data_IF_310029474570
#
_entry.id   IF_310029474570
#
_cell.length_a   1.000
_cell.length_b   1.000
_cell.length_c   1.000
_cell.angle_alpha   90.00
_cell.angle_beta   90.00
_cell.angle_gamma   90.00
#
_symmetry.space_group_name_H-M   'P 1'
#
loop_
_entity.id
_entity.type
_entity.pdbx_description
1 polymer ?
#
# COMPACT_ATOMS: atom_id res chain seq x y z
N UNK A 1 32.55 23.54 -15.41
CA UNK A 1 32.17 22.51 -14.97
C UNK A 1 30.73 22.03 -15.27
N UNK A 2 30.37 22.37 -15.74
CA UNK A 2 28.59 21.83 -16.51
C UNK A 2 28.19 20.40 -15.97
N UNK A 3 29.13 19.53 -16.10
CA UNK A 3 29.05 18.24 -15.99
C UNK A 3 28.39 17.76 -14.98
N UNK A 4 28.61 18.35 -13.75
CA UNK A 4 28.30 17.71 -12.45
C UNK A 4 26.63 17.30 -11.85
N UNK A 5 25.86 18.70 -11.88
CA UNK A 5 24.53 18.72 -12.04
C UNK A 5 23.75 17.32 -12.75
N UNK A 6 24.46 17.92 -14.40
CA UNK A 6 23.55 16.78 -14.97
C UNK A 6 23.75 15.36 -14.99
N UNK A 7 25.22 15.01 -14.56
CA UNK A 7 25.12 13.23 -14.08
C UNK A 7 24.40 13.11 -12.58
N UNK A 8 24.75 13.80 -11.73
CA UNK A 8 24.07 13.25 -10.76
C UNK A 8 21.58 13.56 -10.67
N UNK A 9 21.37 14.02 -11.78
CA UNK A 9 20.41 14.02 -12.22
C UNK A 9 19.93 12.85 -12.74
N UNK A 10 21.30 12.48 -13.86
CA UNK A 10 21.29 10.89 -14.56
C UNK A 10 21.11 9.86 -13.47
N UNK A 11 21.77 10.18 -12.34
CA UNK A 11 22.18 8.88 -11.41
C UNK A 11 20.68 9.01 -10.25
N UNK A 12 19.91 9.85 -10.41
CA UNK A 12 18.63 10.50 -9.41
C UNK A 12 17.34 9.78 -10.44
N UNK A 13 17.87 9.54 -11.22
CA UNK A 13 16.34 9.37 -12.41
C UNK A 13 15.56 7.67 -12.30
N UNK A 14 16.83 6.78 -11.55
CA UNK A 14 16.76 5.69 -11.16
C UNK A 14 15.28 5.60 -9.70
N UNK A 15 15.86 6.15 -8.93
CA UNK A 15 15.26 6.61 -7.46
C UNK A 15 13.80 7.16 -7.99
N UNK A 16 13.94 8.16 -8.80
CA UNK A 16 12.80 8.92 -9.00
C UNK A 16 11.67 7.84 -9.73
N UNK A 17 12.22 6.94 -10.75
CA UNK A 17 11.24 5.85 -11.83
C UNK A 17 10.60 5.24 -10.52
N UNK A 18 11.34 4.57 -9.84
CA UNK A 18 10.80 4.19 -8.68
C UNK A 18 9.41 4.67 -7.89
N UNK A 19 10.32 6.09 -7.39
CA UNK A 19 8.92 6.58 -6.82
C UNK A 19 7.63 6.74 -7.45
N UNK A 20 7.53 6.99 -9.08
CA UNK A 20 6.51 6.72 -9.63
C UNK A 20 6.02 6.05 -9.58
N UNK A 21 6.62 4.16 -9.81
CA UNK A 21 5.84 3.21 -9.37
C UNK A 21 5.24 2.78 -8.03
N UNK A 22 5.76 3.58 -6.93
CA UNK A 22 5.02 3.59 -5.68
C UNK A 22 3.96 4.68 -5.92
N UNK A 23 3.98 5.31 -5.92
CA UNK A 23 2.98 6.56 -6.63
C UNK A 23 1.78 5.86 -7.06
N UNK A 24 1.78 5.07 -8.04
CA UNK A 24 0.67 4.47 -9.18
C UNK A 24 -0.08 2.75 -8.49
N UNK A 25 1.58 2.29 -7.50
CA UNK A 25 0.50 0.99 -6.42
C UNK A 25 -0.03 1.48 -5.18
N UNK A 26 0.77 2.66 -4.91
CA UNK A 26 -0.55 3.54 -4.03
C UNK A 26 -1.85 4.26 -3.94
N UNK A 27 -2.24 4.34 -5.39
CA UNK A 27 -2.83 4.72 -6.28
C UNK A 27 -4.36 3.23 -6.65
N UNK A 28 -3.88 2.08 -6.69
CA UNK A 28 -4.56 1.04 -6.79
C UNK A 28 -5.06 0.67 -5.63
N UNK A 29 -4.02 0.80 -4.37
CA UNK A 29 -4.29 0.00 -3.14
C UNK A 29 -5.71 1.04 -2.53
N UNK A 30 -5.17 2.55 -2.34
CA UNK A 30 -6.35 3.57 -2.45
C UNK A 30 -7.59 3.55 -3.00
N UNK A 31 -7.76 3.17 -4.03
CA UNK A 31 -8.88 3.11 -4.85
C UNK A 31 -9.78 1.70 -4.34
N UNK A 32 -9.19 0.47 -4.00
CA UNK A 32 -9.36 -0.64 -3.68
C UNK A 32 -10.07 -0.45 -2.38
N UNK A 33 -9.21 0.18 -0.84
CA UNK A 33 -9.53 0.29 0.19
C UNK A 33 -10.90 1.72 0.09
N UNK A 34 -11.24 2.24 -0.80
CA UNK A 34 -12.06 3.31 -0.82
C UNK A 34 -13.42 2.36 -1.11
N UNK A 35 -13.39 1.29 -2.09
CA UNK A 35 -14.25 0.55 -2.28
C UNK A 35 -15.03 -0.16 -1.11
N UNK A 36 -14.02 -0.48 -0.56
CA UNK A 36 -14.84 -1.21 0.52
C UNK A 36 -15.33 -0.44 1.80
N UNK A 37 -14.65 0.81 1.98
CA UNK A 37 -15.43 1.46 2.86
C UNK A 37 -16.33 2.29 2.61
N UNK A 38 -16.46 2.30 1.17
CA UNK A 38 -17.89 2.64 0.45
C UNK A 38 -19.20 1.32 1.10
N UNK A 39 -18.36 0.31 0.36
CA UNK A 39 -19.53 -1.09 0.71
C UNK A 39 -19.88 -1.01 2.45
N UNK A 40 -18.74 -0.84 3.15
CA UNK A 40 -18.67 -0.85 5.15
C UNK A 40 -19.87 0.08 5.11
N UNK A 41 -19.90 1.65 4.85
CA UNK A 41 -20.82 2.59 4.55
C UNK A 41 -22.31 2.29 3.93
N UNK A 42 -22.49 1.34 2.85
CA UNK A 42 -23.73 0.97 2.81
C UNK A 42 -24.22 -0.07 3.69
N UNK A 43 -23.38 -0.86 4.29
CA UNK A 43 -24.16 -1.81 5.40
C UNK A 43 -24.23 -1.16 6.22
N UNK A 44 -23.64 -0.28 6.74
CA UNK A 44 -23.77 0.51 7.77
C UNK A 44 -25.09 1.13 7.76
N UNK A 45 -25.33 1.81 7.19
CA UNK A 45 -26.99 2.58 6.53
C UNK A 45 -27.63 1.46 6.83
N UNK A 46 -27.42 0.45 6.19
CA UNK A 46 -28.81 -0.36 5.71
C UNK A 46 -28.85 -1.31 7.56
N UNK A 47 -28.01 -1.16 8.09
CA UNK A 47 -28.48 -1.84 10.09
C UNK A 47 -28.86 -0.84 10.48
N UNK A 48 -28.93 0.29 10.45
CA UNK A 48 -29.31 1.46 11.08
C UNK A 48 -30.96 1.84 10.68
N UNK A 49 -31.38 0.40 9.61
CA UNK A 49 -33.13 0.42 9.75
C UNK A 49 -33.57 -0.86 9.27
N UNK A 50 -33.13 -1.36 10.26
CA UNK A 50 -33.66 -2.68 10.69
C UNK A 50 -33.50 -2.93 12.60
N UNK A 51 -34.47 -3.96 12.83
CA UNK A 51 -34.89 -4.22 13.96
C UNK A 51 -33.41 -5.00 14.85
N UNK A 52 -33.79 -4.91 16.18
CA UNK A 52 -32.48 -5.46 17.01
C UNK A 52 -32.05 -7.10 16.86
N UNK A 53 -32.61 -8.30 16.36
CA UNK A 53 -32.52 -9.54 15.96
C UNK A 53 -31.60 -9.76 15.06
N UNK A 54 -31.82 -8.58 13.97
CA UNK A 54 -30.71 -8.48 12.58
C UNK A 54 -29.28 -7.99 13.17
N UNK A 55 -29.27 -7.16 14.01
CA UNK A 55 -28.30 -6.45 14.53
C UNK A 55 -27.00 -7.49 15.11
N UNK A 56 -27.18 -8.75 15.72
CA UNK A 56 -25.90 -9.27 15.89
C UNK A 56 -25.46 -9.99 14.97
N UNK A 57 -25.70 -10.97 14.06
CA UNK A 57 -25.73 -11.51 12.42
C UNK A 57 -24.80 -10.39 12.11
N UNK A 58 -24.99 -9.19 11.82
CA UNK A 58 -24.23 -8.46 10.73
C UNK A 58 -23.53 -7.08 11.52
N UNK A 59 -23.07 -7.13 12.91
CA UNK A 59 -22.31 -6.93 13.68
C UNK A 59 -20.69 -7.26 13.52
N UNK A 60 -21.03 -8.82 13.36
CA UNK A 60 -19.77 -10.25 12.95
C UNK A 60 -19.27 -9.41 11.54
N UNK A 61 -20.40 -9.38 10.75
CA UNK A 61 -19.94 -9.08 9.21
C UNK A 61 -18.95 -7.48 9.31
N UNK A 62 -19.48 -6.66 10.38
CA UNK A 62 -18.68 -5.31 10.41
C UNK A 62 -17.24 -5.81 10.92
N UNK A 63 -16.93 -6.74 11.96
CA UNK A 63 -15.80 -7.04 12.36
C UNK A 63 -14.74 -7.84 11.51
N UNK A 64 -15.62 -8.15 10.64
CA UNK A 64 -14.71 -9.19 9.26
C UNK A 64 -13.91 -8.04 8.58
N UNK A 65 -14.74 -6.77 8.63
CA UNK A 65 -14.55 -6.24 7.21
C UNK A 65 -13.24 -4.61 7.80
N UNK A 66 -13.55 -4.58 9.14
CA UNK A 66 -12.60 -3.82 9.71
C UNK A 66 -11.26 -4.33 9.93
N UNK A 67 -11.05 -5.72 9.93
CA UNK A 67 -9.99 -6.78 10.56
C UNK A 67 -8.73 -6.50 8.51
N UNK A 68 -9.73 -6.46 7.53
CA UNK A 68 -9.56 -6.12 6.25
C UNK A 68 -8.94 -4.81 5.92
N UNK A 69 -9.54 -4.31 6.80
CA UNK A 69 -9.24 -2.42 6.57
C UNK A 69 -7.69 -2.50 7.21
N UNK A 70 -7.69 -2.92 8.06
CA UNK A 70 -6.29 -2.50 9.09
C UNK A 70 -5.59 -3.50 8.37
N UNK A 71 -5.06 -4.28 7.10
CA UNK A 71 -4.21 -5.80 6.57
C UNK A 71 -4.07 -4.32 5.39
N UNK A 72 -5.51 -3.18 4.53
CA UNK A 72 -5.15 -2.97 3.93
C UNK A 72 -4.31 -1.32 4.14
N UNK A 73 -4.70 -0.90 5.42
CA UNK A 73 -4.23 0.31 5.94
C UNK A 73 -2.40 -0.12 6.12
N UNK A 74 -2.41 -1.08 6.13
CA UNK A 74 -0.47 -1.31 7.12
C UNK A 74 0.32 -1.72 5.45
N UNK A 75 -0.28 -2.08 4.34
CA UNK A 75 0.10 -2.27 3.05
C UNK A 75 0.60 -0.58 2.41
N UNK A 76 -0.31 0.28 2.55
CA UNK A 76 -0.48 1.35 2.23
C UNK A 76 0.53 1.95 3.03
N UNK A 77 1.15 1.95 4.56
CA UNK A 77 1.24 2.69 5.39
C UNK A 77 3.00 2.04 5.04
N UNK A 78 3.06 0.41 5.06
CA UNK A 78 4.72 0.37 3.73
C UNK A 78 4.78 1.25 2.39
N UNK A 79 4.08 1.25 2.34
CA UNK A 79 4.23 1.93 0.50
C UNK A 79 4.81 3.39 0.91
N UNK A 80 4.30 3.93 1.58
CA UNK A 80 4.53 5.46 1.79
C UNK A 80 5.92 5.58 2.48
N UNK A 81 6.21 4.55 3.67
CA UNK A 81 7.54 4.33 4.30
C UNK A 81 8.81 4.13 3.11
N UNK A 82 8.17 3.34 2.13
CA UNK A 82 9.17 3.02 1.23
C UNK A 82 9.53 4.40 -0.13
N UNK A 83 8.28 4.96 -0.12
CA UNK A 83 8.75 6.42 -0.78
C UNK A 83 9.05 7.44 -0.10
N UNK A 84 8.57 7.48 1.01
CA UNK A 84 9.75 8.61 1.96
C UNK A 84 11.37 8.12 1.95
N UNK A 85 11.56 6.78 2.00
CA UNK A 85 13.02 6.38 2.12
C UNK A 85 13.75 6.23 0.71
N UNK A 86 12.85 6.45 -0.16
CA UNK A 86 13.49 7.11 -1.56
C UNK A 86 13.23 8.53 -1.87
N UNK A 87 12.52 9.28 -1.36
CA UNK A 87 12.79 10.54 -1.41
C UNK A 87 13.99 10.97 -0.18
N UNK A 88 14.18 10.39 0.52
CA UNK A 88 15.49 10.48 1.36
C UNK A 88 16.71 9.83 0.67
N UNK A 89 16.82 8.90 -0.25
CA UNK A 89 18.01 8.64 -1.04
C UNK A 89 18.23 9.77 -2.24
N UNK A 90 17.34 10.53 -2.73
CA UNK A 90 17.40 11.70 -3.76
C UNK A 90 18.02 12.85 -3.03
N UNK A 91 17.57 12.99 -1.91
CA UNK A 91 18.31 13.79 -0.95
C UNK A 91 19.74 14.09 -0.57
N UNK A 92 19.99 12.54 -0.53
CA UNK A 92 21.61 12.20 -0.16
C UNK A 92 22.18 12.36 -1.69
N UNK A 93 22.13 11.65 -2.61
CA UNK A 93 22.44 12.12 -4.02
C UNK A 93 22.97 13.89 -4.28
N UNK A 94 21.62 14.41 -4.01
CA UNK A 94 22.06 16.15 -4.46
C UNK A 94 22.63 16.38 -3.36
N UNK A 95 22.77 16.31 -1.98
CA UNK A 95 23.79 16.57 -0.89
C UNK A 95 24.77 16.15 -0.79
N UNK A 96 25.19 14.85 -1.43
CA UNK A 96 26.73 14.65 -1.27
C UNK A 96 27.16 15.34 -2.50
N UNK A 97 26.94 15.48 -3.90
CA UNK A 97 27.35 16.39 -4.93
C UNK A 97 27.15 17.97 -4.39
N UNK A 98 26.46 18.48 -3.67
CA UNK A 98 27.17 20.05 -3.52
C UNK A 98 27.79 20.24 -2.26
N UNK A 99 27.79 18.84 -1.26
CA UNK A 99 28.98 18.80 -0.32
C UNK A 99 30.63 17.88 -0.86
N UNK A 100 30.45 18.01 -2.56
CA UNK A 100 31.43 17.07 -2.65
C UNK A 100 32.29 15.69 -1.67
N UNK A 101 31.00 15.45 -0.83
CA UNK A 101 31.74 14.36 -0.07
C UNK A 101 30.70 12.78 -0.80
N UNK A 102 31.44 12.02 -0.38
CA UNK A 102 31.11 10.54 -1.06
C UNK A 102 29.97 10.35 0.12
N UNK A 103 28.72 10.05 -0.34
CA UNK A 103 27.57 9.45 0.28
C UNK A 103 27.12 8.13 -0.18
N UNK A 104 27.98 7.23 -1.41
CA UNK A 104 27.91 6.20 -1.56
C UNK A 104 27.08 5.05 -0.84
N UNK A 105 27.78 4.70 -0.07
CA UNK A 105 27.49 3.83 1.36
C UNK A 105 25.97 4.24 1.53
N UNK A 106 26.10 5.02 2.05
CA UNK A 106 24.38 5.65 2.73
C UNK A 106 23.42 5.45 2.14
N UNK A 107 23.40 5.88 0.74
CA UNK A 107 22.47 5.54 -0.41
C UNK A 107 22.19 4.61 -0.61
N UNK A 108 23.25 3.46 -0.81
CA UNK A 108 23.49 2.05 -1.31
C UNK A 108 22.24 1.33 0.05
N UNK A 109 22.53 1.64 1.23
CA UNK A 109 21.87 0.96 2.53
C UNK A 109 20.25 1.34 2.34
N UNK A 110 20.20 2.91 1.91
CA UNK A 110 18.95 3.62 2.46
C UNK A 110 18.52 2.73 1.20
N UNK A 111 18.37 2.91 0.28
CA UNK A 111 17.84 2.29 -1.26
C UNK A 111 17.53 0.85 -1.20
N UNK A 112 18.11 -0.08 -0.70
CA UNK A 112 18.22 -1.40 -0.34
C UNK A 112 17.06 -1.24 0.82
N UNK A 113 16.86 -0.79 1.82
CA UNK A 113 16.38 -0.71 2.79
C UNK A 113 14.54 -0.16 2.69
N UNK A 114 14.49 0.59 1.57
CA UNK A 114 13.14 0.91 0.51
C UNK A 114 12.63 0.07 -0.04
N UNK A 115 13.70 -0.84 -1.00
CA UNK A 115 13.39 -2.00 -1.29
C UNK A 115 13.00 -2.76 -0.71
N UNK A 116 13.52 -3.12 0.49
CA UNK A 116 13.04 -4.40 1.27
C UNK A 116 11.17 -4.07 1.80
N UNK A 117 11.41 -2.43 2.21
CA UNK A 117 10.14 -2.38 2.67
C UNK A 117 8.63 -2.20 1.36
N UNK A 118 9.36 -1.82 0.69
CA UNK A 118 8.58 -2.31 -0.77
C UNK A 118 8.03 -3.40 -0.90
N UNK A 119 8.85 -4.39 -1.13
CA UNK A 119 8.72 -5.49 -1.15
C UNK A 119 7.64 -6.49 0.32
N UNK A 120 7.98 -5.57 0.95
CA UNK A 120 7.11 -6.38 2.39
C UNK A 120 5.74 -5.29 1.94
N UNK A 121 5.87 -4.32 1.18
CA UNK A 121 4.43 -4.13 1.17
C UNK A 121 3.84 -4.65 0.36
N UNK A 122 4.46 -5.09 -0.88
CA UNK A 122 3.63 -5.59 -1.90
C UNK A 122 3.42 -7.37 -1.92
N UNK A 123 4.22 -7.77 -0.90
CA UNK A 123 3.75 -9.16 -0.12
C UNK A 123 2.29 -8.92 0.84
N UNK A 124 2.44 -7.65 1.57
CA UNK A 124 1.35 -7.73 2.41
C UNK A 124 0.05 -7.44 1.69
N UNK A 125 0.09 -7.00 0.58
CA UNK A 125 -0.98 -6.76 -0.07
C UNK A 125 -1.82 -8.05 -1.01
N UNK A 126 -0.63 -8.36 -1.71
CA UNK A 126 -0.77 -9.63 -2.43
C UNK A 126 -1.34 -11.33 -1.41
N UNK A 127 -0.94 -11.21 -0.32
CA UNK A 127 -1.94 -12.21 0.88
C UNK A 127 -3.10 -11.45 1.44
N UNK A 128 -3.51 -9.85 1.28
CA UNK A 128 -4.11 -9.12 1.63
C UNK A 128 -5.90 -10.00 0.14
N UNK A 129 -4.80 -9.57 -1.13
CA UNK A 129 -5.94 -10.14 -2.14
C UNK A 129 -6.24 -11.59 -1.67
N UNK A 130 -5.34 -13.05 -1.65
CA UNK A 130 -5.52 -13.97 -1.42
C UNK A 130 -6.29 -14.74 -0.74
N UNK A 131 -6.52 -13.62 0.33
CA UNK A 131 -7.10 -13.98 1.37
C UNK A 131 -8.70 -13.73 0.88
N UNK A 132 -8.60 -12.62 0.68
CA UNK A 132 -9.70 -11.68 -0.06
C UNK A 132 -10.61 -12.94 -0.97
N UNK A 133 -9.66 -13.20 -2.15
CA UNK A 133 -10.52 -14.47 -2.81
C UNK A 133 -10.64 -15.07 -3.09
N UNK A 134 -10.05 -15.65 -1.85
CA UNK A 134 -10.93 -17.35 -1.17
C UNK A 134 -12.00 -17.02 -0.73
N UNK A 135 -12.11 -15.91 0.08
CA UNK A 135 -13.61 -16.00 1.09
C UNK A 135 -14.76 -15.47 -0.10
N UNK A 136 -14.81 -15.01 -0.89
CA UNK A 136 -15.66 -14.92 -2.23
C UNK A 136 -15.99 -16.22 -3.02
N UNK A 137 -14.97 -17.03 -3.06
CA UNK A 137 -15.18 -18.57 -3.80
C UNK A 137 -16.27 -19.03 -2.67
N UNK A 138 -15.88 -19.35 -1.27
CA UNK A 138 -16.75 -20.19 -0.38
C UNK A 138 -17.92 -19.39 0.00
N UNK A 139 -17.96 -18.19 -0.62
CA UNK A 139 -19.72 -17.51 -0.46
C UNK A 139 -20.32 -18.20 -1.57
N UNK A 140 -19.77 -17.88 -2.72
CA UNK A 140 -20.36 -18.40 -4.13
C UNK A 140 -20.44 -20.36 -4.01
N UNK A 141 -20.04 -20.74 -3.12
CA UNK A 141 -20.41 -22.37 -3.05
C UNK A 141 -21.74 -22.40 -2.25
N UNK A 142 -21.48 -21.61 -1.08
CA UNK A 142 -22.69 -21.92 0.25
C UNK A 142 -24.24 -20.97 -0.55
N UNK A 143 -23.85 -20.45 -1.63
CA UNK A 143 -25.18 -19.81 -2.68
C UNK A 143 -25.63 -20.97 -3.38
N UNK A 144 -24.91 -22.23 -3.39
CA UNK A 144 -25.32 -22.59 -4.37
C UNK A 144 -26.94 -23.30 -4.14
N UNK A 145 -28.26 -22.96 -4.35
CA UNK A 145 -29.31 -23.88 -3.77
C UNK A 145 -29.26 -25.73 -4.05
N UNK A 146 -29.41 -26.16 -2.93
CA UNK A 146 -29.42 -26.90 -2.69
C UNK A 146 -30.77 -27.77 -3.21
N UNK A 147 -30.21 -28.12 -4.75
CA UNK A 147 -31.88 -29.13 -5.56
C UNK A 147 -31.72 -29.99 -4.86
#
# INVERSE_FOLDING_TARGET
MPNDIAHVIQIAIAPVFLLAGIGAFLNVMTNRLGRVVDRWRTLERELAACSEDGRRWRTAELSVLDRRMAHSNRAIALSTLAALLVCVVIIFLFTGQLLRVSVTQAVSVLFIAAMGVLVAALLSFLLEIRISSRTLRVAGELLKPRS
#
